data_IF_095907091846
#
_entry.id   IF_095907091846
#
_cell.length_a   1.000
_cell.length_b   1.000
_cell.length_c   1.000
_cell.angle_alpha   90.00
_cell.angle_beta   90.00
_cell.angle_gamma   90.00
#
_symmetry.space_group_name_H-M   'P 1'
#
loop_
_entity.id
_entity.type
_entity.pdbx_description
1 polymer ?
#
# COMPACT_ATOMS: atom_id res chain seq x y z
N UNK A 1 -15.21 13.98 14.88
CA UNK A 1 -13.21 14.05 14.16
C UNK A 1 -12.45 14.67 15.41
N UNK A 2 -12.47 15.49 16.08
CA UNK A 2 -11.90 16.47 16.77
C UNK A 2 -10.59 15.53 17.31
N UNK A 3 -10.65 14.16 17.64
CA UNK A 3 -9.88 13.22 18.30
C UNK A 3 -9.31 12.52 17.64
N UNK A 4 -9.66 12.31 16.56
CA UNK A 4 -8.77 11.23 15.54
C UNK A 4 -7.31 11.67 15.14
N UNK A 5 -6.28 10.69 14.86
CA UNK A 5 -4.90 10.96 14.49
C UNK A 5 -5.30 10.90 12.92
N UNK A 6 -5.67 11.67 11.59
CA UNK A 6 -5.87 11.07 10.30
C UNK A 6 -5.63 10.39 9.61
N UNK A 7 -3.76 10.52 9.97
CA UNK A 7 -2.65 10.29 8.62
C UNK A 7 -1.65 10.40 9.59
N UNK A 8 -1.11 8.42 9.94
CA UNK A 8 0.23 8.47 10.19
C UNK A 8 0.92 7.07 9.91
N UNK A 9 2.06 7.31 9.60
CA UNK A 9 2.78 5.67 9.22
C UNK A 9 4.09 5.71 9.65
N UNK A 10 4.57 4.13 10.60
CA UNK A 10 5.73 3.61 10.74
C UNK A 10 5.78 2.84 11.69
N UNK A 11 7.00 2.68 12.21
CA UNK A 11 7.31 1.74 13.56
C UNK A 11 6.58 2.29 14.58
N UNK A 12 5.41 1.46 15.10
CA UNK A 12 5.13 2.27 16.43
C UNK A 12 4.93 1.01 17.50
N UNK A 13 5.11 1.10 18.62
CA UNK A 13 5.01 0.11 19.78
C UNK A 13 3.70 -0.49 20.04
N UNK A 14 3.15 -1.88 19.86
CA UNK A 14 2.09 -2.05 20.26
C UNK A 14 2.13 -3.30 21.34
N UNK A 15 1.74 -2.91 22.48
CA UNK A 15 1.22 -3.54 23.38
C UNK A 15 0.60 -4.30 23.49
N UNK A 16 0.62 -5.91 23.83
CA UNK A 16 -0.23 -7.36 24.20
C UNK A 16 -1.19 -6.86 25.41
N UNK A 17 -2.45 -7.12 24.70
CA UNK A 17 -3.44 -7.27 25.77
C UNK A 17 -4.46 -9.02 25.94
N UNK A 18 -3.97 -9.55 27.27
CA UNK A 18 -4.59 -10.65 27.76
C UNK A 18 -3.41 -11.52 26.67
N UNK A 19 -3.97 -12.94 26.90
CA UNK A 19 -3.02 -14.01 26.26
C UNK A 19 -3.92 -14.19 24.81
N UNK A 20 -3.29 -14.38 23.57
CA UNK A 20 -3.64 -14.68 22.38
C UNK A 20 -2.27 -15.10 21.38
N UNK A 21 -2.77 -16.09 20.75
CA UNK A 21 -1.84 -16.87 19.72
C UNK A 21 -0.83 -15.43 18.76
N UNK A 22 -1.75 -14.17 18.10
CA UNK A 22 -0.98 -13.35 17.78
C UNK A 22 0.60 -13.31 18.31
N UNK A 23 0.66 -12.94 19.46
CA UNK A 23 1.44 -12.72 20.28
C UNK A 23 2.82 -13.56 20.87
N UNK A 24 2.23 -15.46 19.83
CA UNK A 24 3.53 -16.12 20.30
C UNK A 24 5.06 -15.85 19.69
N UNK A 25 6.14 -15.99 20.92
CA UNK A 25 7.49 -15.49 20.96
C UNK A 25 7.67 -13.73 20.75
N UNK A 26 6.63 -13.21 20.93
CA UNK A 26 6.41 -11.77 21.57
C UNK A 26 6.31 -11.84 22.23
N UNK A 27 7.38 -10.12 22.54
CA UNK A 27 7.27 -10.14 24.95
C UNK A 27 6.68 -9.13 24.83
N UNK A 28 5.36 -9.13 24.75
CA UNK A 28 4.35 -7.87 25.83
C UNK A 28 4.58 -6.70 25.36
N UNK A 29 5.24 -6.16 24.60
CA UNK A 29 5.05 -4.85 23.54
C UNK A 29 6.18 -5.18 22.38
N UNK A 30 5.34 -4.81 21.19
CA UNK A 30 6.61 -5.08 19.33
C UNK A 30 6.71 -4.30 18.59
N UNK A 31 7.02 -3.99 18.18
CA UNK A 31 7.27 -2.67 17.34
C UNK A 31 6.45 -3.29 16.24
N UNK A 32 5.28 -2.89 15.19
CA UNK A 32 4.52 -2.98 14.28
C UNK A 32 4.87 -1.78 13.42
N UNK A 33 4.54 -2.08 12.24
CA UNK A 33 4.59 -1.00 10.93
C UNK A 33 2.65 -0.62 10.81
N UNK A 34 2.57 0.34 10.96
CA UNK A 34 0.89 1.28 10.42
C UNK A 34 1.13 1.70 9.32
N UNK A 35 1.01 1.79 8.29
CA UNK A 35 0.77 3.16 6.97
C UNK A 35 -0.74 3.36 6.66
N UNK A 36 -0.81 4.55 7.38
CA UNK A 36 -2.32 5.39 6.88
C UNK A 36 -3.40 4.38 7.84
N UNK A 37 -3.47 3.90 8.37
CA UNK A 37 -4.50 2.94 9.37
C UNK A 37 -5.29 4.53 9.88
N UNK A 38 -6.56 3.67 9.84
CA UNK A 38 -7.76 4.85 10.59
C UNK A 38 -7.61 4.11 12.55
N UNK A 39 -8.71 4.86 13.45
CA UNK A 39 -8.51 4.24 14.69
C UNK A 39 -9.79 3.74 14.76
N UNK A 40 -10.10 2.74 15.52
CA UNK A 40 -11.18 1.49 15.79
C UNK A 40 -12.25 2.45 16.51
N UNK A 41 -13.71 2.16 15.91
CA UNK A 41 -14.72 2.98 16.84
C UNK A 41 -15.12 1.64 17.44
N UNK A 42 -15.13 1.12 18.86
CA UNK A 42 -15.30 0.01 19.53
C UNK A 42 -17.44 0.40 19.41
N UNK A 43 -18.06 -0.43 18.61
CA UNK A 43 -19.39 -0.58 19.22
C UNK A 43 -19.67 -1.38 19.87
N UNK A 44 -20.29 -1.99 21.19
CA UNK A 44 -20.52 -3.06 21.98
C UNK A 44 -19.14 -3.38 22.44
N UNK A 45 -17.97 -2.85 23.64
CA UNK A 45 -17.09 -3.45 23.74
C UNK A 45 -17.05 -4.72 24.58
N UNK A 46 -17.86 -4.93 24.81
CA UNK A 46 -18.01 -5.77 25.85
C UNK A 46 -18.03 -7.48 24.59
N UNK A 47 -18.88 -7.18 23.49
CA UNK A 47 -18.64 -8.39 23.00
C UNK A 47 -16.98 -8.36 21.64
N UNK A 48 -16.04 -7.41 22.05
CA UNK A 48 -15.40 -6.94 20.93
C UNK A 48 -13.36 -7.61 22.30
N UNK A 49 -12.58 -8.34 21.79
CA UNK A 49 -11.37 -8.68 22.74
C UNK A 49 -11.15 -7.27 22.01
N UNK A 50 -9.87 -7.05 22.82
CA UNK A 50 -9.26 -5.95 22.34
C UNK A 50 -7.21 -7.02 22.45
N UNK A 51 -6.81 -7.57 21.41
CA UNK A 51 -5.59 -7.59 21.49
C UNK A 51 -4.04 -7.15 21.45
N UNK A 52 -4.30 -5.84 20.85
CA UNK A 52 -3.26 -4.75 20.74
C UNK A 52 -3.89 -3.58 21.33
N UNK A 53 -2.79 -2.41 22.20
CA UNK A 53 -3.01 -1.34 22.16
C UNK A 53 -1.90 -0.20 21.62
N UNK A 54 -1.97 0.50 21.18
CA UNK A 54 -0.82 1.73 20.34
C UNK A 54 -0.32 2.31 21.20
N UNK A 55 1.23 2.08 21.70
CA UNK A 55 2.63 2.41 22.24
C UNK A 55 3.05 3.70 21.81
N UNK A 56 4.10 3.86 22.06
CA UNK A 56 4.42 4.51 21.67
C UNK A 56 5.49 4.92 20.18
N UNK A 57 5.38 5.81 19.58
CA UNK A 57 6.25 6.39 17.58
C UNK A 57 7.19 5.75 18.13
N UNK A 58 7.50 4.80 17.35
CA UNK A 58 9.06 4.55 16.48
C UNK A 58 9.72 5.69 15.71
N UNK A 59 11.69 5.28 15.78
CA UNK A 59 12.32 6.57 15.22
C UNK A 59 11.57 7.40 13.87
N UNK A 60 11.37 6.03 12.70
CA UNK A 60 10.48 6.84 11.13
C UNK A 60 9.07 6.96 11.32
N UNK A 61 8.63 7.21 12.81
CA UNK A 61 6.87 7.55 12.89
C UNK A 61 6.73 8.61 12.35
N UNK A 62 5.96 8.70 11.24
CA UNK A 62 5.25 10.08 10.55
C UNK A 62 4.08 10.12 11.13
N UNK A 63 3.80 11.70 10.99
CA UNK A 63 2.23 12.17 10.95
C UNK A 63 2.16 13.33 9.98
N UNK A 64 1.47 12.95 9.11
CA UNK A 64 1.55 13.55 7.74
C UNK A 64 2.86 13.46 6.89
N UNK A 65 3.39 14.60 7.19
CA UNK A 65 4.35 14.59 6.13
C UNK A 65 5.77 15.13 7.43
N UNK A 66 5.35 14.95 8.59
CA UNK A 66 6.32 15.09 9.94
C UNK A 66 6.74 14.12 10.34
N UNK A 67 8.20 13.56 11.03
CA UNK A 67 8.73 12.86 11.82
C UNK A 67 8.49 13.27 13.57
N UNK A 68 8.05 12.44 14.34
CA UNK A 68 7.40 12.58 15.60
C UNK A 68 8.69 13.14 16.06
N UNK A 69 9.72 11.90 16.14
CA UNK A 69 10.97 11.83 16.66
C UNK A 69 11.82 13.62 16.76
N UNK A 70 12.06 13.69 15.28
CA UNK A 70 12.58 14.83 15.10
C UNK A 70 11.70 16.06 15.14
N UNK A 71 10.86 16.38 15.15
CA UNK A 71 9.46 17.18 15.54
C UNK A 71 9.73 17.55 16.85
N UNK A 72 9.88 16.36 18.28
CA UNK A 72 10.12 16.33 19.37
C UNK A 72 11.05 16.95 19.95
N UNK A 73 12.43 16.37 18.94
CA UNK A 73 13.90 17.16 19.20
C UNK A 73 13.90 18.55 19.39
N UNK A 74 13.20 18.87 18.00
CA UNK A 74 13.40 20.21 17.80
C UNK A 74 12.67 21.31 18.98
N UNK A 75 12.22 20.37 19.78
CA UNK A 75 11.33 21.41 20.42
C UNK A 75 9.31 22.08 20.31
N UNK A 76 9.63 21.73 18.62
CA UNK A 76 8.13 22.44 18.07
C UNK A 76 6.70 21.87 18.92
N UNK A 77 5.75 22.75 19.11
CA UNK A 77 4.83 22.35 19.93
C UNK A 77 3.40 22.30 18.42
N UNK A 78 2.87 20.61 18.32
CA UNK A 78 1.78 19.96 18.23
C UNK A 78 0.78 21.24 17.66
N UNK A 79 0.33 21.73 18.45
CA UNK A 79 -0.83 22.55 18.50
C UNK A 79 -0.98 23.53 17.15
N UNK A 80 0.81 24.73 17.27
CA UNK A 80 1.08 25.23 15.81
C UNK A 80 1.36 25.03 14.55
N UNK A 81 1.54 23.39 14.30
CA UNK A 81 1.09 22.60 13.74
C UNK A 81 -0.55 22.53 13.07
N UNK A 82 -0.92 21.95 14.12
CA UNK A 82 -2.57 21.64 14.33
C UNK A 82 -3.44 22.55 13.70
N UNK A 83 -3.04 23.98 13.71
CA UNK A 83 -3.27 25.03 13.74
C UNK A 83 -3.18 25.48 11.98
N UNK A 84 -1.61 25.35 11.43
CA UNK A 84 -1.27 25.22 10.19
C UNK A 84 -2.07 23.91 9.03
N UNK A 85 -2.66 23.47 9.68
CA UNK A 85 -2.36 21.95 8.58
C UNK A 85 -4.21 21.98 8.85
N UNK A 86 -4.87 22.22 9.91
CA UNK A 86 -6.00 22.15 9.87
C UNK A 86 -6.62 21.15 9.99
N UNK A 87 -5.74 20.06 10.68
CA UNK A 87 -5.72 18.65 11.22
C UNK A 87 -5.38 18.40 12.63
N UNK A 88 -5.82 17.30 12.93
CA UNK A 88 -5.08 16.57 13.95
C UNK A 88 -3.69 16.40 13.69
N UNK A 89 -2.41 16.82 14.52
CA UNK A 89 -0.90 15.91 14.52
C UNK A 89 -0.21 15.44 15.61
N UNK A 90 -1.11 15.85 16.83
CA UNK A 90 -0.73 15.08 17.98
C UNK A 90 -0.46 13.51 17.69
N UNK A 91 0.88 13.10 17.63
CA UNK A 91 0.50 11.80 18.16
C UNK A 91 0.27 10.65 19.37
N UNK A 92 -0.02 11.66 20.11
CA UNK A 92 -0.61 11.25 21.60
C UNK A 92 -1.49 10.61 21.87
N UNK A 93 -2.51 11.03 20.35
CA UNK A 93 -3.59 11.02 20.36
C UNK A 93 -4.29 9.65 19.99
N UNK A 94 -2.83 8.40 19.72
CA UNK A 94 -2.92 7.03 19.96
C UNK A 94 -2.75 6.27 20.91
N UNK A 95 -2.11 7.01 22.10
CA UNK A 95 -1.45 6.69 23.56
C UNK A 95 -2.66 5.84 23.67
N UNK A 96 -2.76 4.27 23.75
CA UNK A 96 -3.92 3.03 24.51
C UNK A 96 -4.81 3.11 23.45
N UNK A 97 -4.95 3.31 22.21
CA UNK A 97 -6.13 3.40 21.49
C UNK A 97 -5.95 1.65 20.86
N UNK A 98 -7.50 1.27 21.00
CA UNK A 98 -7.32 -0.33 19.94
C UNK A 98 -6.63 -0.56 18.88
N UNK A 99 -5.78 -1.15 18.18
CA UNK A 99 -5.10 -1.62 17.24
C UNK A 99 -4.92 -3.19 16.70
N UNK A 100 -5.53 -3.83 17.30
CA UNK A 100 -5.43 -5.04 16.84
C UNK A 100 -6.96 -5.75 17.72
N UNK A 101 -7.93 -6.10 17.55
CA UNK A 101 -8.99 -6.51 17.65
C UNK A 101 -9.21 -8.24 17.11
N UNK A 102 -9.98 -8.54 18.01
CA UNK A 102 -11.21 -10.21 17.93
C UNK A 102 -12.40 -9.82 18.11
N UNK A 103 -13.35 -10.64 17.38
CA UNK A 103 -14.48 -10.91 17.53
C UNK A 103 -15.36 -11.87 17.04
N UNK A 104 -16.75 -12.13 17.05
CA UNK A 104 -17.29 -13.15 16.65
C UNK A 104 -18.47 -12.56 15.63
N UNK A 105 -18.22 -13.41 14.47
CA UNK A 105 -19.77 -13.45 13.59
C UNK A 105 -20.10 -15.07 13.60
N UNK A 106 -21.16 -14.47 13.73
CA UNK A 106 -21.92 -16.31 13.47
C UNK A 106 -21.45 -17.52 14.29
N UNK A 107 -20.58 -18.78 13.63
CA UNK A 107 -19.80 -19.35 13.83
C UNK A 107 -18.29 -19.09 13.25
N UNK A 108 -18.14 -18.11 13.21
CA UNK A 108 -16.54 -17.48 12.58
C UNK A 108 -15.98 -16.59 13.72
N UNK A 109 -14.50 -16.55 13.76
CA UNK A 109 -14.01 -15.31 14.33
C UNK A 109 -13.29 -14.71 13.51
N UNK A 110 -13.59 -13.05 13.82
CA UNK A 110 -13.28 -12.51 12.55
C UNK A 110 -12.01 -11.21 13.54
N UNK A 111 -10.67 -11.21 12.93
CA UNK A 111 -9.73 -10.65 13.16
C UNK A 111 -9.64 -9.13 12.14
N UNK A 112 -9.64 -7.79 13.08
CA UNK A 112 -9.16 -6.81 12.51
C UNK A 112 -7.64 -6.58 13.04
N UNK A 113 -6.51 -5.76 12.55
CA UNK A 113 -5.14 -5.17 12.86
C UNK A 113 -5.62 -4.07 11.85
N UNK A 114 -5.13 -2.69 12.86
CA UNK A 114 -4.25 -1.95 11.46
C UNK A 114 -2.99 -2.09 11.60
N UNK A 115 -2.49 -2.38 12.47
CA UNK A 115 -0.67 -2.72 12.28
C UNK A 115 -1.09 -3.51 11.01
N UNK A 116 0.37 -3.09 9.59
CA UNK A 116 0.41 -3.78 8.70
C UNK A 116 0.72 -5.05 8.52
N UNK A 117 0.52 -6.04 9.37
CA UNK A 117 1.60 -7.49 9.35
C UNK A 117 1.83 -8.15 8.41
N UNK A 118 1.98 -7.71 7.49
CA UNK A 118 2.26 -8.46 6.17
C UNK A 118 3.22 -7.58 5.38
N UNK A 119 3.68 -6.09 6.33
CA UNK A 119 5.10 -5.11 5.76
C UNK A 119 5.93 -6.18 5.63
N UNK A 120 6.66 -6.01 4.32
CA UNK A 120 8.42 -6.73 3.97
C UNK A 120 8.97 -5.99 5.31
N UNK A 121 9.98 -6.88 5.34
CA UNK A 121 10.85 -6.40 6.62
C UNK A 121 10.54 -5.92 8.01
N UNK A 122 9.09 -5.83 7.99
CA UNK A 122 8.75 -6.26 9.64
C UNK A 122 8.47 -7.65 10.43
N UNK A 123 9.88 -7.97 11.03
CA UNK A 123 9.93 -9.62 11.52
C UNK A 123 8.76 -9.38 12.40
N UNK A 124 8.83 -8.49 13.40
CA UNK A 124 7.87 -9.06 14.36
C UNK A 124 6.03 -8.88 13.90
N UNK A 125 5.95 -7.88 13.01
CA UNK A 125 4.46 -8.12 12.10
C UNK A 125 4.01 -9.76 11.55
N UNK A 126 5.33 -9.57 10.98
CA UNK A 126 5.49 -11.28 9.97
C UNK A 126 4.83 -12.08 10.82
N UNK A 127 5.81 -12.50 12.21
CA UNK A 127 5.92 -13.49 12.66
C UNK A 127 4.43 -13.50 13.63
N UNK A 128 3.45 -12.37 13.91
CA UNK A 128 2.50 -12.15 14.44
C UNK A 128 1.25 -12.50 13.24
N UNK A 129 1.58 -12.25 11.61
CA UNK A 129 0.52 -12.49 11.11
C UNK A 129 0.95 -14.29 10.94
N UNK A 130 1.89 -14.84 10.76
CA UNK A 130 1.94 -16.27 11.20
C UNK A 130 1.22 -17.13 12.06
N UNK A 131 1.49 -16.50 13.23
CA UNK A 131 0.53 -16.90 14.43
C UNK A 131 -0.58 -17.02 14.01
N UNK A 132 -0.84 -15.92 13.92
CA UNK A 132 -3.09 -15.90 13.57
C UNK A 132 -2.95 -17.07 12.65
N UNK A 133 -2.49 -17.18 11.57
CA UNK A 133 -2.91 -18.21 10.96
C UNK A 133 -2.39 -19.70 10.85
N UNK A 134 -1.08 -19.73 11.66
CA UNK A 134 -1.14 -21.56 12.27
C UNK A 134 -2.05 -21.74 13.22
N UNK A 135 -2.71 -20.21 14.40
CA UNK A 135 -3.68 -21.01 14.88
C UNK A 135 -5.13 -21.33 14.02
N UNK A 136 -5.23 -20.75 13.12
CA UNK A 136 -6.33 -20.79 12.53
C UNK A 136 -6.19 -21.87 11.30
N UNK A 137 -5.08 -22.22 10.96
CA UNK A 137 -4.94 -23.24 10.21
C UNK A 137 -5.57 -25.05 10.91
N UNK A 138 -4.33 -24.29 12.09
CA UNK A 138 -4.26 -25.47 12.96
C UNK A 138 -5.97 -25.80 13.36
N UNK A 139 -6.72 -25.14 13.70
CA UNK A 139 -8.12 -25.12 13.82
C UNK A 139 -8.63 -25.71 12.48
N UNK A 140 -8.58 -25.49 11.89
CA UNK A 140 -9.23 -25.62 10.12
C UNK A 140 -8.69 -27.01 9.51
N UNK A 141 -7.86 -27.40 9.97
CA UNK A 141 -6.64 -28.49 8.35
C UNK A 141 -6.67 -29.43 9.04
N UNK A 142 -7.76 -30.29 9.62
CA UNK A 142 -8.14 -31.63 9.66
C UNK A 142 -9.01 -32.20 8.92
N UNK A 143 -9.41 -31.29 7.91
CA UNK A 143 -10.62 -31.99 7.12
C UNK A 143 -11.11 -31.72 5.96
N UNK A 144 -10.23 -30.71 5.24
CA UNK A 144 -10.05 -30.22 3.79
C UNK A 144 -9.08 -31.32 2.99
N UNK A 145 -10.52 -31.80 2.12
CA UNK A 145 -10.07 -32.46 1.17
C UNK A 145 -9.35 -31.76 0.01
N UNK A 146 -8.35 -31.42 -0.59
CA UNK A 146 -7.98 -30.70 -1.95
C UNK A 146 -8.33 -30.88 -2.74
N UNK A 147 -9.95 -30.71 -3.36
CA UNK A 147 -10.06 -30.80 -4.67
C UNK A 147 -9.14 -31.15 -5.73
N UNK A 148 -8.68 -32.02 -6.34
CA UNK A 148 -7.57 -32.04 -7.34
C UNK A 148 -8.18 -30.67 -8.70
N UNK A 149 -9.28 -30.62 -8.85
CA UNK A 149 -9.79 -29.68 -9.86
C UNK A 149 -10.18 -27.93 -9.64
N UNK A 150 -10.36 -27.87 -8.26
CA UNK A 150 -10.67 -26.68 -8.01
C UNK A 150 -9.56 -25.35 -8.12
N UNK A 151 -8.76 -25.31 -8.62
CA UNK A 151 -7.80 -24.43 -9.38
C UNK A 151 -7.99 -24.74 -11.04
N UNK A 152 -9.29 -24.14 -11.83
CA UNK A 152 -9.00 -24.15 -12.94
C UNK A 152 -7.58 -23.47 -13.22
N UNK A 153 -6.35 -23.72 -13.71
CA UNK A 153 -5.48 -22.71 -14.10
C UNK A 153 -5.66 -21.92 -15.37
N UNK A 154 -6.49 -21.38 -15.22
CA UNK A 154 -7.41 -19.92 -16.30
C UNK A 154 -6.14 -18.99 -16.46
N UNK A 155 -5.46 -19.10 -17.18
CA UNK A 155 -4.43 -18.16 -17.55
C UNK A 155 -2.85 -18.42 -17.24
N UNK A 156 -2.30 -19.24 -16.96
CA UNK A 156 -0.68 -18.99 -17.07
C UNK A 156 -0.18 -18.48 -18.25
N UNK A 157 0.67 -17.20 -17.94
CA UNK A 157 1.10 -16.58 -18.91
C UNK A 157 2.32 -16.75 -19.43
N UNK A 158 2.77 -17.05 -20.48
CA UNK A 158 3.83 -17.45 -21.59
C UNK A 158 4.33 -16.31 -22.10
N UNK A 159 5.64 -16.24 -21.49
CA UNK A 159 5.93 -14.99 -21.56
C UNK A 159 7.37 -15.20 -22.50
N UNK A 160 7.59 -14.41 -23.43
CA UNK A 160 8.71 -14.53 -24.89
C UNK A 160 9.95 -13.19 -24.14
N UNK A 161 10.50 -13.19 -24.54
CA UNK A 161 11.87 -11.98 -24.16
C UNK A 161 11.42 -11.02 -24.53
N UNK A 162 10.77 -10.92 -25.61
CA UNK A 162 9.85 -9.25 -25.88
C UNK A 162 9.53 -8.45 -24.79
N UNK A 163 8.08 -9.47 -24.60
CA UNK A 163 7.83 -9.10 -23.45
C UNK A 163 8.15 -8.55 -22.18
N UNK A 164 8.92 -9.63 -21.89
CA UNK A 164 9.45 -9.25 -20.59
C UNK A 164 10.53 -7.80 -20.98
N UNK A 165 11.16 -7.64 -21.98
CA UNK A 165 12.05 -6.39 -22.15
C UNK A 165 11.12 -5.38 -22.31
N UNK A 166 10.03 -5.33 -22.82
CA UNK A 166 8.85 -4.60 -22.57
C UNK A 166 8.85 -3.78 -21.25
N UNK A 167 8.38 -4.93 -20.00
CA UNK A 167 7.68 -4.72 -18.78
C UNK A 167 9.12 -4.27 -18.05
N UNK A 168 10.43 -4.41 -18.27
CA UNK A 168 11.85 -4.34 -17.79
C UNK A 168 11.82 -2.69 -18.29
N UNK A 169 11.39 -2.06 -19.30
CA UNK A 169 11.83 -0.69 -19.49
C UNK A 169 10.55 0.14 -19.13
N UNK A 170 8.93 -0.24 -18.96
CA UNK A 170 8.55 0.71 -18.14
C UNK A 170 8.93 0.44 -16.70
N UNK A 171 9.19 -0.50 -16.23
CA UNK A 171 10.48 -0.38 -14.84
C UNK A 171 10.95 0.60 -15.05
N UNK A 172 12.31 0.77 -15.68
CA UNK A 172 13.65 2.02 -15.50
C UNK A 172 12.07 3.55 -15.86
N UNK A 173 11.13 3.25 -16.70
CA UNK A 173 11.19 4.64 -17.09
C UNK A 173 9.95 4.77 -15.73
N UNK A 174 9.00 4.23 -15.05
CA UNK A 174 8.40 4.68 -13.46
C UNK A 174 9.46 4.97 -12.47
N UNK A 175 10.43 4.50 -12.80
CA UNK A 175 12.29 4.74 -11.59
C UNK A 175 12.20 6.32 -12.23
N UNK A 176 12.47 6.62 -12.95
CA UNK A 176 12.42 7.78 -13.99
C UNK A 176 11.38 9.00 -13.57
N UNK A 177 10.16 8.79 -13.12
CA UNK A 177 8.86 9.17 -12.69
C UNK A 177 8.88 9.60 -11.54
N UNK A 178 9.69 8.08 -10.83
CA UNK A 178 9.83 8.25 -9.35
C UNK A 178 11.18 9.40 -9.08
N UNK A 179 11.76 9.29 -9.68
CA UNK A 179 13.09 10.15 -9.24
C UNK A 179 12.98 11.76 -9.88
N UNK A 180 12.08 12.11 -10.61
CA UNK A 180 11.87 13.08 -11.07
C UNK A 180 11.06 13.92 -9.86
N UNK A 181 9.66 13.16 -9.47
CA UNK A 181 9.04 13.71 -8.43
C UNK A 181 10.16 13.87 -6.79
N UNK A 182 11.20 13.29 -6.74
CA UNK A 182 12.00 12.91 -5.35
C UNK A 182 13.37 14.90 -5.68
N UNK A 183 13.49 14.76 -7.34
CA UNK A 183 14.25 15.64 -7.65
C UNK A 183 13.25 16.91 -7.79
N UNK A 184 12.19 16.80 -7.47
CA UNK A 184 11.28 18.07 -7.46
C UNK A 184 10.71 18.71 -5.91
N UNK A 185 11.28 17.53 -4.93
CA UNK A 185 10.99 17.72 -3.66
C UNK A 185 9.08 17.36 -3.44
N UNK A 186 8.69 16.46 -4.35
CA UNK A 186 7.65 16.10 -3.95
C UNK A 186 7.37 14.91 -3.36
N UNK A 187 8.47 13.99 -2.35
CA UNK A 187 8.40 12.77 -2.11
C UNK A 187 10.02 12.54 -1.81
N UNK A 188 9.93 11.78 -0.97
CA UNK A 188 11.23 11.17 -0.88
C UNK A 188 11.11 9.38 -0.72
N UNK A 189 12.21 8.41 -0.63
CA UNK A 189 12.02 7.04 -0.29
C UNK A 189 11.85 7.03 1.33
N UNK A 190 10.99 5.96 1.53
CA UNK A 190 11.40 5.67 2.97
C UNK A 190 11.67 4.95 3.50
N UNK A 191 11.61 3.80 2.54
CA UNK A 191 12.26 2.11 2.05
C UNK A 191 11.99 1.73 1.06
N UNK A 192 12.32 1.07 0.55
CA UNK A 192 12.62 0.19 -1.28
C UNK A 192 11.17 -0.21 -1.79
N UNK A 193 10.14 0.59 -0.69
CA UNK A 193 8.60 -0.20 -1.52
C UNK A 193 7.82 0.89 -1.09
N UNK A 194 8.18 1.85 -0.21
CA UNK A 194 7.15 3.24 0.32
C UNK A 194 7.53 3.79 0.21
N UNK A 195 7.12 5.23 -0.70
CA UNK A 195 7.51 6.28 -0.46
C UNK A 195 6.81 7.50 0.49
N UNK A 196 7.63 8.50 1.25
CA UNK A 196 6.72 9.69 1.89
C UNK A 196 6.52 10.80 0.99
N UNK A 197 5.22 11.51 1.29
CA UNK A 197 5.26 11.94 0.20
C UNK A 197 4.62 13.44 0.84
N UNK A 198 4.93 14.94 0.48
CA UNK A 198 4.36 16.25 0.88
C UNK A 198 2.69 15.84 0.77
N UNK A 199 2.04 16.42 1.79
CA UNK A 199 0.77 16.43 1.91
C UNK A 199 -0.38 16.75 0.68
N UNK A 200 -1.24 16.33 0.06
CA UNK A 200 -1.57 16.93 -1.07
C UNK A 200 -1.06 15.90 -2.25
N UNK A 201 0.13 15.61 -2.34
CA UNK A 201 0.49 15.19 -3.22
C UNK A 201 0.03 13.40 -3.46
N UNK A 202 0.29 12.84 -4.76
CA UNK A 202 -0.46 11.84 -5.21
C UNK A 202 0.42 10.51 -5.06
N UNK A 203 1.57 10.46 -3.93
CA UNK A 203 2.90 9.88 -3.94
C UNK A 203 2.44 8.39 -3.77
N UNK A 204 1.23 7.55 -3.40
CA UNK A 204 0.98 6.37 -3.32
C UNK A 204 0.57 5.62 -4.06
N UNK A 205 0.25 6.62 -5.26
CA UNK A 205 -0.69 5.89 -6.35
C UNK A 205 1.24 5.69 -7.32
N UNK A 206 1.56 6.77 -7.37
CA UNK A 206 2.87 6.49 -8.44
C UNK A 206 3.88 5.49 -7.41
N UNK A 207 3.95 5.29 -6.09
CA UNK A 207 4.79 4.16 -5.83
C UNK A 207 4.44 3.25 -5.74
N UNK A 208 2.81 2.76 -5.80
CA UNK A 208 2.32 1.49 -6.36
C UNK A 208 2.52 0.86 -7.33
N UNK A 209 2.39 1.93 -8.53
CA UNK A 209 2.56 1.74 -10.02
C UNK A 209 4.50 1.32 -9.87
N UNK A 210 4.85 2.12 -9.61
CA UNK A 210 6.63 1.76 -9.41
C UNK A 210 6.92 0.02 -8.62
N UNK A 211 6.10 -0.22 -8.09
CA UNK A 211 6.55 -1.82 -6.97
C UNK A 211 6.05 -2.53 -7.75
N UNK A 212 4.23 -2.45 -8.37
CA UNK A 212 4.11 -3.62 -8.46
C UNK A 212 4.87 -3.77 -10.42
N UNK A 213 4.95 -2.68 -11.53
CA UNK A 213 5.74 -3.20 -12.40
C UNK A 213 7.48 -3.79 -12.21
N UNK A 214 7.93 -3.38 -11.05
CA UNK A 214 8.76 -4.45 -10.58
C UNK A 214 8.82 -5.88 -10.09
N UNK A 215 7.99 -5.60 -9.33
CA UNK A 215 6.89 -7.28 -9.03
C UNK A 215 6.34 -7.83 -10.07
N UNK A 216 6.13 -7.49 -10.96
CA UNK A 216 5.43 -7.93 -12.40
C UNK A 216 6.88 -8.49 -13.42
N UNK A 217 7.89 -7.35 -13.64
CA UNK A 217 9.02 -7.71 -14.28
C UNK A 217 9.99 -9.28 -13.99
N UNK A 218 9.84 -8.87 -12.24
CA UNK A 218 10.64 -10.06 -11.35
C UNK A 218 9.61 -11.43 -11.55
N UNK A 219 8.36 -11.59 -12.12
CA UNK A 219 7.92 -12.46 -11.41
C UNK A 219 7.81 -13.16 -13.05
N UNK A 220 7.94 -11.98 -14.32
CA UNK A 220 7.63 -12.71 -15.98
C UNK A 220 9.05 -13.53 -15.56
N UNK A 221 10.40 -12.61 -15.22
CA UNK A 221 11.96 -13.35 -15.12
C UNK A 221 12.01 -14.30 -14.72
N UNK A 222 11.47 -14.87 -13.23
CA UNK A 222 11.15 -16.08 -12.98
C UNK A 222 10.82 -17.22 -13.85
N UNK A 223 9.38 -16.61 -14.60
CA UNK A 223 8.38 -17.60 -15.27
C UNK A 223 8.95 -17.82 -16.58
N UNK A 224 9.46 -16.61 -17.40
CA UNK A 224 10.18 -17.00 -18.21
C UNK A 224 11.52 -18.33 -19.12
N UNK A 225 11.82 -18.37 -18.06
CA UNK A 225 12.69 -19.70 -17.82
C UNK A 225 12.03 -21.01 -17.91
N UNK A 226 10.40 -21.26 -18.32
CA UNK A 226 9.72 -22.16 -18.20
C UNK A 226 8.95 -22.77 -19.24
N UNK A 227 8.95 -21.69 -20.00
CA UNK A 227 7.59 -21.14 -21.34
C UNK A 227 8.43 -21.81 -22.58
N UNK A 228 9.26 -22.56 -22.59
CA UNK A 228 9.77 -23.32 -23.94
C UNK A 228 9.10 -24.92 -23.97
N UNK A 229 8.33 -24.92 -23.90
CA UNK A 229 7.64 -26.40 -25.49
C UNK A 229 6.49 -26.31 -26.23
N UNK A 230 5.37 -25.69 -25.56
CA UNK A 230 4.19 -25.68 -26.61
C UNK A 230 3.35 -24.41 -26.35
N UNK A 231 2.86 -24.26 -28.02
CA UNK A 231 2.16 -23.24 -28.53
C UNK A 231 0.68 -23.22 -27.92
N UNK A 232 -0.31 -23.20 -26.56
CA UNK A 232 -1.12 -23.65 -26.63
C UNK A 232 -2.19 -22.19 -26.99
N UNK A 233 -3.42 -22.07 -27.47
CA UNK A 233 -4.21 -21.05 -28.03
C UNK A 233 -4.68 -19.99 -26.93
N UNK A 234 -4.07 -20.20 -25.79
CA UNK A 234 -3.95 -19.02 -24.88
C UNK A 234 -3.30 -17.83 -25.46
N UNK A 235 -2.39 -17.67 -26.40
CA UNK A 235 -1.62 -16.34 -26.81
C UNK A 235 -2.26 -15.15 -27.31
N UNK A 236 -3.01 -15.58 -27.59
CA UNK A 236 -3.85 -14.31 -28.56
C UNK A 236 -4.20 -13.18 -27.42
N UNK A 237 -4.96 -14.05 -26.31
CA UNK A 237 -5.44 -13.56 -24.79
C UNK A 237 -4.43 -12.57 -24.23
N UNK A 238 -3.50 -13.40 -24.39
CA UNK A 238 -2.47 -12.55 -23.23
C UNK A 238 -1.55 -11.19 -24.22
N UNK A 239 -1.38 -11.90 -25.24
CA UNK A 239 -0.49 -10.77 -26.67
C UNK A 239 -1.83 -9.37 -26.50
N UNK A 240 -2.74 -9.31 -26.60
CA UNK A 240 -3.88 -8.17 -26.24
C UNK A 240 -4.04 -7.89 -24.81
N UNK A 241 -3.91 -8.39 -23.97
CA UNK A 241 -3.69 -7.80 -22.18
C UNK A 241 -2.25 -7.25 -22.42
N UNK A 242 -1.07 -7.40 -22.95
CA UNK A 242 0.32 -6.68 -23.16
C UNK A 242 0.35 -5.73 -24.07
N UNK A 243 -0.72 -5.68 -24.82
CA UNK A 243 -0.81 -4.24 -25.92
C UNK A 243 -1.80 -3.55 -25.06
N UNK A 244 -3.06 -3.38 -24.16
CA UNK A 244 -3.17 -3.02 -23.16
C UNK A 244 -2.88 -2.54 -22.33
N UNK A 245 -1.86 -3.20 -21.66
CA UNK A 245 -0.71 -2.63 -20.77
C UNK A 245 0.23 -1.57 -21.46
N UNK A 246 1.03 -1.60 -22.12
CA UNK A 246 1.35 -0.62 -23.05
C UNK A 246 1.00 0.22 -23.48
N UNK A 247 -0.50 0.61 -24.00
CA UNK A 247 -1.70 1.66 -23.85
C UNK A 247 -1.37 2.71 -23.33
N UNK A 248 -1.84 1.85 -21.73
CA UNK A 248 -2.18 2.61 -20.48
C UNK A 248 -1.18 2.80 -19.64
N UNK A 249 0.04 2.17 -19.81
CA UNK A 249 1.46 3.30 -19.72
C UNK A 249 1.66 3.63 -19.95
N UNK A 250 1.93 4.18 -21.33
CA UNK A 250 2.61 5.07 -22.29
C UNK A 250 1.42 6.44 -21.67
N UNK A 251 0.40 6.34 -21.70
CA UNK A 251 -0.82 7.37 -21.17
C UNK A 251 -0.60 7.81 -19.82
N UNK A 252 -0.25 7.05 -19.19
CA UNK A 252 -0.06 6.98 -17.72
C UNK A 252 1.65 7.61 -17.63
N UNK A 253 2.41 7.03 -18.38
CA UNK A 253 3.71 8.01 -18.07
C UNK A 253 3.59 9.32 -18.64
N UNK A 254 2.98 9.46 -19.49
CA UNK A 254 3.25 11.21 -20.48
C UNK A 254 2.47 12.18 -19.17
N UNK A 255 1.40 11.69 -18.97
CA UNK A 255 0.38 12.89 -18.27
C UNK A 255 0.88 12.72 -16.46
N UNK A 256 1.30 11.48 -16.13
CA UNK A 256 1.96 11.35 -14.71
C UNK A 256 3.31 12.43 -14.86
N UNK A 257 3.86 12.79 -16.16
CA UNK A 257 4.98 13.47 -15.96
C UNK A 257 4.90 14.97 -15.88
N UNK A 258 3.50 14.87 -16.66
CA UNK A 258 3.31 16.77 -16.86
C UNK A 258 2.60 16.90 -15.56
N UNK A 259 1.79 16.15 -14.67
CA UNK A 259 1.30 16.12 -13.64
C UNK A 259 2.28 16.49 -12.96
N UNK A 260 3.33 16.03 -12.20
CA UNK A 260 4.53 16.37 -11.33
C UNK A 260 5.01 17.39 -11.51
N UNK A 261 5.22 17.79 -13.07
CA UNK A 261 5.74 19.01 -13.93
C UNK A 261 5.07 20.40 -12.95
N UNK A 262 4.10 20.17 -13.06
CA UNK A 262 2.72 20.85 -12.80
C UNK A 262 2.39 21.16 -11.37
N UNK A 263 2.50 20.03 -10.27
CA UNK A 263 2.86 20.20 -9.24
C UNK A 263 3.77 20.31 -8.55
N UNK A 264 5.35 20.42 -9.02
CA UNK A 264 6.69 20.51 -8.56
C UNK A 264 6.59 22.60 -8.92
N UNK A 265 5.66 22.98 -9.71
CA UNK A 265 6.02 24.49 -9.84
C UNK A 265 4.92 25.17 -9.04
N UNK A 266 3.84 24.81 -8.34
CA UNK A 266 3.27 25.12 -7.42
C UNK A 266 2.96 24.62 -6.06
N UNK A 267 4.15 23.73 -5.71
CA UNK A 267 4.36 23.14 -4.43
C UNK A 267 4.67 24.49 -3.15
N UNK A 268 4.85 25.56 -3.75
CA UNK A 268 5.25 26.75 -2.51
C UNK A 268 3.94 27.71 -2.15
N UNK A 269 3.22 27.18 -2.83
CA UNK A 269 1.72 27.96 -2.74
C UNK A 269 0.97 27.23 -1.41
N UNK A 270 0.92 27.93 -0.35
CA UNK A 270 0.01 27.49 1.07
C UNK A 270 -1.04 26.87 0.81
N UNK A 271 -2.38 27.43 -0.40
CA UNK A 271 -3.02 26.76 -0.60
C UNK A 271 -3.37 25.85 -1.42
N UNK A 272 -2.49 25.41 -2.22
CA UNK A 272 -1.88 23.86 -2.93
C UNK A 272 -1.94 22.67 -1.97
N UNK A 273 -1.30 23.23 -0.74
CA UNK A 273 -1.18 21.85 0.03
C UNK A 273 -2.47 21.40 0.44
N UNK A 274 -3.67 21.43 0.20
CA UNK A 274 -4.99 21.38 0.60
C UNK A 274 -5.40 21.52 -0.75
N UNK A 275 -5.04 21.28 -1.95
CA UNK A 275 -6.02 20.37 -3.33
C UNK A 275 -6.64 21.68 -3.92
N UNK A 276 -7.49 23.00 -3.13
CA UNK A 276 -8.33 23.78 -3.29
C UNK A 276 -7.50 24.95 -3.94
N UNK A 277 -5.93 25.16 -4.23
CA UNK A 277 -5.39 25.77 -4.83
C UNK A 277 -4.66 25.33 -6.03
N UNK A 278 -5.22 23.30 -6.58
CA UNK A 278 -4.37 23.21 -7.98
C UNK A 278 -4.74 24.53 -9.32
N UNK A 279 -3.78 24.31 -9.86
CA UNK A 279 -3.55 25.01 -11.59
C UNK A 279 -4.94 24.24 -12.17
N UNK A 280 -6.17 24.89 -12.84
CA UNK A 280 -6.91 24.08 -14.02
C UNK A 280 -5.71 22.73 -14.52
N UNK A 281 -5.09 22.78 -14.84
CA UNK A 281 -4.27 21.91 -15.70
C UNK A 281 -3.85 21.02 -14.61
N UNK A 282 -3.16 20.95 -13.73
CA UNK A 282 -3.15 20.03 -12.35
C UNK A 282 -4.56 19.05 -12.56
N UNK A 283 -5.37 20.06 -11.68
CA UNK A 283 -7.01 19.27 -12.11
C UNK A 283 -7.31 18.65 -13.40
N UNK A 284 -7.76 19.03 -14.28
CA UNK A 284 -7.65 18.60 -15.42
C UNK A 284 -6.82 17.13 -15.41
N UNK A 285 -5.31 16.88 -15.32
CA UNK A 285 -4.64 15.95 -15.12
C UNK A 285 -5.14 15.32 -13.94
N UNK A 286 -5.18 15.57 -12.40
CA UNK A 286 -5.60 14.42 -11.53
C UNK A 286 -7.02 14.20 -11.71
N UNK A 287 -7.89 14.48 -12.74
CA UNK A 287 -9.30 14.02 -13.06
C UNK A 287 -9.14 13.13 -13.84
N UNK A 288 -8.23 13.27 -14.95
CA UNK A 288 -7.93 12.06 -16.58
C UNK A 288 -7.35 10.77 -15.68
N UNK A 289 -5.95 11.20 -14.81
CA UNK A 289 -5.41 10.30 -14.11
C UNK A 289 -5.92 9.65 -13.00
N UNK A 290 -6.84 9.71 -12.73
CA UNK A 290 -7.64 9.15 -11.01
C UNK A 290 -8.78 9.37 -11.31
N UNK A 291 -9.42 9.67 -11.79
CA UNK A 291 -11.00 9.92 -11.80
C UNK A 291 -11.08 11.36 -10.81
N UNK A 292 -10.39 11.97 -10.24
CA UNK A 292 -10.68 12.74 -8.73
C UNK A 292 -10.27 14.23 -8.86
N UNK A 293 -11.15 15.04 -8.43
CA UNK A 293 -10.99 16.46 -8.31
C UNK A 293 -10.92 17.40 -7.57
N UNK A 294 -11.18 16.39 -6.27
CA UNK A 294 -11.00 16.93 -5.17
C UNK A 294 -10.17 15.99 -3.63
N UNK A 295 -8.91 15.16 -4.66
CA UNK A 295 -8.52 14.50 -2.96
C UNK A 295 -7.81 14.45 -2.32
N UNK A 296 -8.23 15.52 -1.52
CA UNK A 296 -8.07 15.95 -0.34
C UNK A 296 -8.83 14.65 0.71
N UNK A 297 -8.26 13.58 1.44
CA UNK A 297 -9.22 12.58 2.16
C UNK A 297 -9.80 11.83 1.58
N UNK A 298 -9.99 11.76 -0.08
CA UNK A 298 -11.09 11.11 -0.77
C UNK A 298 -9.60 9.82 -0.90
N UNK A 299 -10.14 8.30 -0.74
CA UNK A 299 -9.49 7.19 -1.37
C UNK A 299 -10.07 7.10 -2.78
N UNK A 300 -9.38 8.46 -3.49
CA UNK A 300 -9.97 7.77 -4.67
C UNK A 300 -8.92 6.94 -5.86
N UNK A 301 -10.10 5.83 -6.07
CA UNK A 301 -9.52 4.77 -7.22
C UNK A 301 -10.35 5.01 -8.26
N UNK A 302 -9.39 4.65 -9.24
CA UNK A 302 -10.23 5.04 -10.64
C UNK A 302 -9.28 5.97 -12.03
N UNK A 303 -9.75 6.53 -12.73
CA UNK A 303 -9.20 6.84 -14.05
C UNK A 303 -8.21 5.76 -14.65
N UNK A 304 -7.31 7.07 -15.30
CA UNK A 304 -6.59 5.64 -16.11
C UNK A 304 -5.46 5.00 -14.86
N UNK A 305 -5.35 5.59 -13.65
CA UNK A 305 -4.72 4.59 -12.83
C UNK A 305 -5.09 3.10 -12.21
N UNK A 306 -6.61 3.64 -12.06
CA UNK A 306 -7.56 2.51 -12.01
C UNK A 306 -6.71 0.92 -13.07
N UNK A 307 -7.26 1.47 -14.43
CA UNK A 307 -7.20 0.73 -15.41
C UNK A 307 -5.64 -0.05 -15.62
N UNK A 308 -4.72 0.80 -15.03
CA UNK A 308 -3.23 0.60 -15.51
C UNK A 308 -3.58 -0.56 -14.30
N UNK A 309 -3.82 -0.58 -12.87
CA UNK A 309 -3.55 -1.09 -11.92
C UNK A 309 -4.42 -2.18 -11.86
N UNK A 310 -5.58 -2.55 -12.31
CA UNK A 310 -6.04 -3.54 -12.78
C UNK A 310 -5.61 -4.63 -14.15
N UNK A 311 -4.34 -3.76 -15.13
CA UNK A 311 -4.35 -4.67 -15.73
C UNK A 311 -3.06 -4.96 -15.42
N UNK A 312 -1.96 -4.91 -14.21
CA UNK A 312 -0.68 -5.29 -14.13
C UNK A 312 -1.23 -6.00 -12.83
N UNK A 313 -1.99 -5.83 -11.91
CA UNK A 313 -2.88 -7.06 -11.40
C UNK A 313 -3.35 -8.55 -12.11
N UNK A 314 -3.71 -8.15 -13.10
CA UNK A 314 -4.33 -9.24 -13.72
C UNK A 314 -3.57 -10.15 -14.65
N UNK A 315 -2.18 -9.93 -15.05
CA UNK A 315 -1.21 -10.26 -15.62
C UNK A 315 -0.01 -10.75 -13.96
N UNK A 316 0.17 -10.09 -13.20
CA UNK A 316 0.58 -10.64 -12.01
C UNK A 316 0.07 -12.03 -11.11
N UNK A 317 -1.10 -11.85 -11.10
CA UNK A 317 -2.18 -12.77 -10.66
C UNK A 317 -2.02 -14.32 -11.70
N UNK A 318 -1.67 -13.89 -13.14
CA UNK A 318 -1.13 -15.07 -14.39
C UNK A 318 -0.13 -15.39 -13.88
N UNK A 319 0.93 -14.55 -13.50
CA UNK A 319 2.54 -15.39 -13.55
C UNK A 319 2.95 -15.69 -12.49
N UNK A 320 1.97 -15.41 -11.36
CA UNK A 320 2.26 -16.00 -9.68
C UNK A 320 1.21 -17.55 -10.15
N UNK A 321 0.37 -17.71 -10.52
CA UNK A 321 -0.46 -19.48 -10.51
C UNK A 321 0.55 -19.94 -11.73
N UNK A 322 1.21 -19.44 -13.04
CA UNK A 322 1.97 -20.04 -13.23
C UNK A 322 3.11 -21.15 -12.86
N UNK A 323 3.58 -20.05 -11.59
CA UNK A 323 4.56 -21.10 -11.00
C UNK A 323 4.32 -21.90 -9.88
N UNK A 324 2.98 -21.79 -9.72
CA UNK A 324 2.44 -22.85 -8.44
C UNK A 324 2.17 -24.62 -9.16
N UNK A 325 2.25 -23.81 -10.53
CA UNK A 325 1.91 -25.12 -11.27
C UNK A 325 3.09 -25.93 -12.46
N UNK A 326 4.56 -25.32 -11.75
CA UNK A 326 5.88 -25.66 -12.03
C UNK A 326 6.41 -26.75 -10.98
#
# INVERSE_FOLDING_TARGET
MAERLPNFSGSILVRQTGSHPLWWGLQGEAPFQVWWPSQFELVDPDEIQILGRYGLPGKDFCVADLNVCDTEAAGLDWSNFEEKYQINLDPARLLNEPTVLEGKYGKGRVFLSYPHLETPEDTEGNMALFNIWYDLLGTCALSLSLDPNGANPANMVQVDEEKLERVLEMGREVEKLVALGESSDLWSWRNSWLLKWKRGILGAEFGAIFVLLQGLAKELEHTGGIASTYPTPSSLKIDAQFEKLVELWDLFRDKGRALLEEEARNLNDKKANNGEALSPRARDLRTEIFNCVRCYGSRSYGGLYRQLLDQIDSLLLGTLLADLNC
#
